data_IF_559559092342
#
_entry.id   IF_559559092342
#
_cell.length_a   1.000
_cell.length_b   1.000
_cell.length_c   1.000
_cell.angle_alpha   90.00
_cell.angle_beta   90.00
_cell.angle_gamma   90.00
#
_symmetry.space_group_name_H-M   'P 1'
#
loop_
_entity.id
_entity.type
_entity.pdbx_description
1 polymer ?
#
# COMPACT_ATOMS: atom_id res chain seq x y z
N UNK A 1 16.02 -16.87 18.74
CA UNK A 1 17.45 -17.34 19.53
C UNK A 1 17.32 -16.75 20.68
N UNK A 2 17.15 -17.72 22.09
CA UNK A 2 17.65 -16.71 23.60
C UNK A 2 18.21 -17.77 24.06
N UNK A 3 19.87 -17.00 24.53
CA UNK A 3 20.66 -17.13 24.86
C UNK A 3 21.32 -16.82 26.48
N UNK A 4 21.98 -17.61 27.44
CA UNK A 4 22.20 -16.62 28.65
C UNK A 4 24.14 -16.79 28.61
N UNK A 5 25.10 -16.12 28.83
CA UNK A 5 26.13 -16.51 29.56
C UNK A 5 26.54 -15.77 30.20
N UNK A 6 26.48 -16.56 31.60
CA UNK A 6 26.71 -15.67 32.89
C UNK A 6 25.93 -14.23 33.20
N UNK A 7 26.80 -13.47 33.11
CA UNK A 7 25.90 -12.25 32.90
C UNK A 7 25.56 -11.25 31.46
N UNK A 8 25.28 -11.39 30.48
CA UNK A 8 25.10 -11.68 29.02
C UNK A 8 24.03 -12.26 29.20
N UNK A 9 23.04 -11.48 28.49
CA UNK A 9 21.31 -12.35 27.98
C UNK A 9 21.40 -12.10 26.84
N UNK A 10 21.52 -12.61 25.64
CA UNK A 10 21.22 -12.49 24.20
C UNK A 10 19.94 -12.88 23.61
N UNK A 11 19.20 -11.68 23.34
CA UNK A 11 17.90 -12.01 21.96
C UNK A 11 18.53 -11.70 21.02
N UNK A 12 17.63 -12.76 20.13
CA UNK A 12 18.32 -12.92 18.72
C UNK A 12 16.78 -13.25 18.27
N UNK A 13 16.58 -12.51 16.74
CA UNK A 13 14.97 -12.36 15.71
C UNK A 13 15.52 -12.34 14.43
N UNK A 14 15.05 -13.61 13.69
CA UNK A 14 14.69 -13.66 12.18
C UNK A 14 13.78 -13.82 11.67
N UNK A 15 13.45 -13.04 10.61
CA UNK A 15 11.48 -13.13 10.46
C UNK A 15 12.19 -12.97 8.94
N UNK A 16 11.71 -13.68 8.01
CA UNK A 16 11.28 -14.18 6.71
C UNK A 16 10.05 -14.46 6.26
N UNK A 17 9.59 -13.07 5.89
CA UNK A 17 8.15 -12.39 5.33
C UNK A 17 8.53 -12.08 4.09
N UNK A 18 7.76 -12.35 2.77
CA UNK A 18 7.59 -11.99 1.54
C UNK A 18 8.95 -11.29 0.54
N UNK A 19 9.76 -12.32 0.76
CA UNK A 19 11.13 -12.62 0.25
C UNK A 19 11.94 -11.43 0.77
N UNK A 20 11.52 -10.82 2.40
CA UNK A 20 12.53 -9.83 3.01
C UNK A 20 12.97 -10.69 4.05
N UNK A 21 14.30 -10.76 4.39
CA UNK A 21 14.52 -11.08 6.02
C UNK A 21 15.27 -9.92 6.74
N UNK A 22 14.47 -10.07 8.10
CA UNK A 22 14.95 -8.90 9.02
C UNK A 22 15.68 -9.87 9.57
N UNK A 23 16.89 -9.42 10.47
CA UNK A 23 17.44 -9.62 11.38
C UNK A 23 17.60 -9.00 12.59
N UNK A 24 17.61 -9.13 14.31
CA UNK A 24 18.04 -8.35 14.87
C UNK A 24 18.45 -9.29 15.92
N UNK A 25 19.33 -8.89 16.82
CA UNK A 25 20.12 -9.18 17.65
C UNK A 25 20.44 -8.23 19.07
N UNK A 26 20.72 -8.14 20.03
CA UNK A 26 20.65 -7.64 21.48
C UNK A 26 21.57 -8.38 21.99
N UNK A 27 21.84 -7.74 22.75
CA UNK A 27 23.13 -8.40 24.74
C UNK A 27 22.88 -7.62 25.71
N UNK A 28 22.19 -7.67 26.93
CA UNK A 28 22.21 -6.69 27.72
C UNK A 28 21.90 -7.74 29.06
N UNK A 29 22.01 -7.34 30.32
CA UNK A 29 22.29 -7.81 31.86
C UNK A 29 20.95 -8.80 32.15
N UNK A 30 20.03 -8.01 31.14
CA UNK A 30 18.49 -8.74 31.40
C UNK A 30 17.61 -9.00 30.51
N UNK A 31 17.26 -10.09 30.27
CA UNK A 31 16.76 -10.82 29.13
C UNK A 31 15.22 -10.28 28.41
N UNK A 32 14.77 -9.43 29.66
CA UNK A 32 13.72 -8.58 28.91
C UNK A 32 13.61 -7.45 28.79
N UNK A 33 14.88 -7.05 28.87
CA UNK A 33 15.28 -5.64 28.31
C UNK A 33 16.39 -6.19 26.78
N UNK A 34 16.77 -7.00 26.63
CA UNK A 34 17.08 -7.61 25.48
C UNK A 34 16.08 -8.11 24.43
N UNK A 35 15.05 -8.67 25.04
CA UNK A 35 14.13 -8.95 24.27
C UNK A 35 13.21 -7.67 23.69
N UNK A 36 13.21 -6.46 24.64
CA UNK A 36 12.67 -4.83 24.04
C UNK A 36 13.02 -4.30 23.14
N UNK A 37 14.47 -4.21 23.57
CA UNK A 37 15.31 -3.82 22.23
C UNK A 37 15.30 -4.24 20.75
N UNK A 38 15.23 -5.65 21.34
CA UNK A 38 15.45 -6.24 19.59
C UNK A 38 13.59 -5.79 19.37
N UNK A 39 12.76 -6.05 19.73
CA UNK A 39 11.88 -5.90 19.52
C UNK A 39 11.65 -4.73 18.51
N UNK A 40 11.82 -3.37 19.39
CA UNK A 40 12.07 -1.93 18.96
C UNK A 40 13.17 -1.70 17.42
N UNK A 41 14.11 -2.77 17.27
CA UNK A 41 14.89 -2.85 16.21
C UNK A 41 14.07 -3.48 15.02
N UNK A 42 13.24 -4.68 15.52
CA UNK A 42 12.64 -5.15 14.35
C UNK A 42 11.53 -4.61 13.32
N UNK A 43 10.95 -3.75 15.04
CA UNK A 43 9.51 -2.49 14.40
C UNK A 43 10.22 -1.92 13.57
N UNK A 44 11.41 -0.90 13.78
CA UNK A 44 11.77 -0.11 13.29
C UNK A 44 12.62 -0.55 11.65
N UNK A 45 12.66 -2.01 11.05
CA UNK A 45 13.08 -2.67 10.19
C UNK A 45 11.66 -2.39 9.15
N UNK A 46 10.71 -3.26 10.07
CA UNK A 46 9.53 -3.52 9.52
C UNK A 46 8.85 -2.23 9.24
N UNK A 47 8.63 -0.87 9.83
CA UNK A 47 8.15 -0.02 9.53
C UNK A 47 9.23 0.64 8.15
N UNK A 48 10.49 0.89 8.43
CA UNK A 48 11.30 0.96 6.98
C UNK A 48 11.12 0.14 5.79
N UNK A 49 10.74 -0.88 6.23
CA UNK A 49 10.37 -1.80 4.93
C UNK A 49 9.03 -1.45 4.35
N UNK A 50 8.24 -1.46 5.13
CA UNK A 50 6.71 -1.22 4.84
C UNK A 50 6.65 0.76 4.22
N UNK A 51 7.62 1.31 4.70
CA UNK A 51 7.54 2.65 4.10
C UNK A 51 8.47 2.22 2.77
N UNK A 52 9.29 1.84 2.56
CA UNK A 52 9.92 1.70 1.57
C UNK A 52 9.05 1.17 0.40
N UNK A 53 8.28 0.25 0.38
CA UNK A 53 7.72 -0.52 -0.28
C UNK A 53 6.51 0.66 -0.66
N UNK A 54 5.95 1.33 0.18
CA UNK A 54 4.98 2.61 0.16
C UNK A 54 5.44 3.77 -0.39
N UNK A 55 6.43 4.20 -0.15
CA UNK A 55 7.69 5.32 -1.29
C UNK A 55 7.72 5.01 -2.98
N UNK A 56 8.10 3.20 -2.86
CA UNK A 56 8.16 3.06 -4.41
C UNK A 56 6.79 2.89 -4.82
N UNK A 57 5.79 2.92 -4.49
CA UNK A 57 4.60 3.06 -4.92
C UNK A 57 4.02 4.34 -5.42
N UNK A 58 5.21 5.06 -3.89
CA UNK A 58 3.88 6.54 -3.79
C UNK A 58 4.62 7.39 -4.70
N UNK A 59 5.97 7.46 -5.37
CA UNK A 59 7.27 7.96 -6.15
C UNK A 59 5.90 7.18 -7.84
N UNK A 60 5.30 6.58 -7.60
CA UNK A 60 4.93 6.16 -9.13
C UNK A 60 3.38 7.24 -8.97
N UNK A 61 2.37 7.04 -7.75
CA UNK A 61 1.20 7.98 -7.40
C UNK A 61 1.54 9.63 -7.47
N UNK A 62 2.96 9.97 -6.87
CA UNK A 62 2.74 11.20 -6.29
C UNK A 62 2.63 12.11 -7.75
N UNK A 63 3.20 11.35 -8.80
CA UNK A 63 2.82 12.26 -10.23
C UNK A 63 1.35 12.46 -10.60
N UNK A 64 0.66 11.26 -9.85
CA UNK A 64 -0.83 11.16 -10.33
C UNK A 64 -1.54 11.59 -8.78
N UNK A 65 -1.66 11.80 -8.10
CA UNK A 65 -2.30 12.70 -7.03
C UNK A 65 -1.66 14.51 -7.24
N UNK A 66 -0.97 14.34 -7.06
CA UNK A 66 -0.78 16.45 -7.25
C UNK A 66 -1.39 16.28 -8.94
N UNK A 67 -1.79 15.83 -10.02
CA UNK A 67 -2.16 16.00 -10.89
C UNK A 67 -3.84 15.84 -10.76
N UNK A 68 -4.27 14.86 -9.55
CA UNK A 68 -5.84 14.84 -9.22
C UNK A 68 -6.02 15.98 -8.09
N UNK A 69 -4.99 16.26 -7.43
CA UNK A 69 -5.88 17.79 -6.67
C UNK A 69 -5.55 18.91 -7.41
N UNK A 70 -4.75 19.12 -8.03
CA UNK A 70 -5.15 20.22 -9.38
C UNK A 70 -6.57 20.23 -10.11
N UNK A 71 -7.21 19.33 -10.01
CA UNK A 71 -8.27 18.92 -10.73
C UNK A 71 -9.57 19.13 -9.93
N UNK A 72 -9.40 18.19 -8.85
CA UNK A 72 -10.15 19.05 -7.37
C UNK A 72 -10.70 20.14 -7.09
N UNK A 73 -9.35 20.54 -6.80
CA UNK A 73 -9.52 22.06 -6.70
C UNK A 73 -10.16 23.50 -7.87
N UNK A 74 -10.24 23.09 -8.64
CA UNK A 74 -10.57 23.59 -10.11
C UNK A 74 -11.71 23.49 -10.40
N UNK A 75 -12.88 23.05 -9.49
CA UNK A 75 -14.58 23.11 -9.45
C UNK A 75 -14.91 22.66 -8.55
N UNK A 76 -15.13 24.27 -7.67
CA UNK A 76 -15.75 24.58 -7.00
C UNK A 76 -16.68 25.97 -7.25
N UNK A 77 -16.89 26.33 -8.37
CA UNK A 77 -17.86 27.57 -8.76
C UNK A 77 -18.25 27.30 -9.90
N UNK A 78 -19.77 27.54 -9.52
CA UNK A 78 -20.99 28.05 -10.06
C UNK A 78 -22.17 26.46 -11.13
N UNK A 79 -23.23 26.75 -10.05
CA UNK A 79 -24.71 26.14 -10.90
C UNK A 79 -25.12 25.59 -12.05
N UNK A 80 -26.05 25.45 -11.60
CA UNK A 80 -27.27 24.59 -11.70
C UNK A 80 -27.51 24.82 -13.44
N UNK A 81 -27.19 23.57 -14.02
CA UNK A 81 -27.83 24.20 -15.84
C UNK A 81 -27.77 22.73 -16.27
N UNK A 82 -28.78 22.68 -16.97
CA UNK A 82 -28.57 20.88 -17.81
C UNK A 82 -27.52 20.89 -19.13
N UNK A 83 -26.48 20.53 -18.75
CA UNK A 83 -25.60 20.39 -19.68
C UNK A 83 -25.10 19.02 -20.24
N UNK A 84 -25.10 18.37 -21.15
CA UNK A 84 -25.22 17.43 -21.90
C UNK A 84 -23.46 16.93 -21.25
N UNK A 85 -23.22 15.62 -20.84
CA UNK A 85 -22.32 15.25 -19.70
C UNK A 85 -21.16 15.24 -21.06
N UNK A 86 -19.98 16.20 -20.70
CA UNK A 86 -18.91 16.02 -21.72
C UNK A 86 -18.08 15.26 -21.08
N UNK A 87 -16.91 14.49 -21.86
CA UNK A 87 -15.84 13.77 -21.43
C UNK A 87 -14.78 14.77 -21.35
N UNK A 88 -14.65 15.40 -19.98
CA UNK A 88 -13.51 16.21 -19.84
C UNK A 88 -12.20 15.90 -20.02
N UNK A 89 -11.42 14.57 -19.62
CA UNK A 89 -10.49 14.20 -19.71
C UNK A 89 -10.44 12.75 -20.47
N UNK A 90 -9.14 12.11 -20.93
CA UNK A 90 -8.80 11.17 -21.42
C UNK A 90 -7.66 10.73 -20.93
N UNK A 91 -7.57 9.92 -19.95
CA UNK A 91 -6.01 9.51 -18.84
C UNK A 91 -5.82 8.49 -19.77
N UNK A 92 -4.67 7.91 -20.10
CA UNK A 92 -4.18 6.45 -20.51
C UNK A 92 -2.83 6.34 -19.15
N UNK A 93 -3.32 5.15 -18.68
CA UNK A 93 -2.34 4.87 -17.55
C UNK A 93 -1.56 3.63 -17.52
N UNK A 94 -0.40 3.84 -17.49
CA UNK A 94 0.74 2.65 -17.35
C UNK A 94 0.33 1.65 -15.88
N UNK A 95 -0.60 1.20 -16.03
CA UNK A 95 -1.32 0.27 -14.65
C UNK A 95 0.01 -1.05 -14.87
N UNK A 96 0.69 -1.16 -13.76
CA UNK A 96 1.20 -2.25 -13.49
C UNK A 96 0.51 -3.69 -13.09
N UNK A 97 0.74 -4.80 -13.14
CA UNK A 97 0.10 -5.69 -12.92
C UNK A 97 -0.20 -5.50 -11.64
N UNK A 98 -1.26 -5.99 -11.31
CA UNK A 98 -1.85 -6.29 -9.78
C UNK A 98 -3.09 -7.26 -9.51
N UNK A 99 -2.62 -8.03 -8.67
CA UNK A 99 -3.88 -8.87 -8.20
C UNK A 99 -5.27 -7.82 -7.86
N UNK A 100 -6.36 -8.95 -7.85
CA UNK A 100 -7.61 -7.97 -7.33
C UNK A 100 -7.79 -7.95 -5.86
N UNK A 101 -7.14 -8.40 -4.92
CA UNK A 101 -7.26 -8.27 -3.79
C UNK A 101 -5.94 -7.01 -3.70
N UNK A 102 -5.19 -7.07 -4.14
CA UNK A 102 -3.92 -5.98 -4.25
C UNK A 102 -4.80 -4.74 -4.60
N UNK A 103 -5.49 -4.81 -5.79
CA UNK A 103 -6.73 -3.62 -6.00
C UNK A 103 -7.75 -3.06 -4.86
N UNK A 104 -8.25 -4.30 -4.59
CA UNK A 104 -9.07 -4.12 -3.29
C UNK A 104 -8.48 -2.74 -2.33
N UNK A 105 -7.38 -3.63 -1.78
CA UNK A 105 -6.74 -3.04 -0.95
C UNK A 105 -6.18 -1.29 -0.96
N UNK A 106 -5.92 -1.05 -2.21
CA UNK A 106 -5.42 -0.13 -2.75
C UNK A 106 -7.08 0.82 -2.70
N UNK A 107 -8.16 0.88 -3.05
CA UNK A 107 -9.40 1.24 -3.31
C UNK A 107 -10.14 1.21 -1.70
N UNK A 108 -9.56 0.42 -1.04
CA UNK A 108 -9.98 1.02 0.80
C UNK A 108 -8.93 1.86 0.98
N UNK A 109 -8.09 2.16 0.81
CA UNK A 109 -6.58 2.53 1.45
C UNK A 109 -6.89 4.38 0.92
N UNK A 110 -6.72 4.31 -0.32
CA UNK A 110 -6.93 5.57 -1.18
C UNK A 110 -8.38 6.15 -1.14
N UNK A 111 -9.72 5.43 -0.45
CA UNK A 111 -11.04 5.80 -0.65
C UNK A 111 -11.45 6.34 -2.11
N UNK A 112 -10.96 5.37 -3.09
CA UNK A 112 -11.43 5.19 -4.34
C UNK A 112 -12.81 4.58 -4.47
N UNK A 113 -13.73 4.71 -5.62
CA UNK A 113 -15.09 5.03 -5.76
C UNK A 113 -14.78 3.26 -6.73
N UNK A 114 -13.63 3.69 -7.87
CA UNK A 114 -13.08 2.89 -8.79
C UNK A 114 -11.98 3.48 -9.31
N UNK A 115 -11.76 1.66 -9.34
CA UNK A 115 -10.22 1.86 -9.52
C UNK A 115 -9.40 0.70 -11.05
N UNK A 116 -9.27 1.56 -12.42
CA UNK A 116 -8.61 0.13 -13.08
C UNK A 116 -7.47 -0.30 -12.91
N UNK A 117 -7.27 -1.46 -13.34
CA UNK A 117 -5.99 -1.90 -13.39
C UNK A 117 -5.46 -3.17 -14.27
N UNK A 118 -4.49 -3.19 -14.42
CA UNK A 118 -4.23 -4.62 -15.36
C UNK A 118 -4.36 -5.71 -14.30
N UNK A 119 -4.56 -6.62 -14.44
CA UNK A 119 -4.77 -8.19 -13.55
C UNK A 119 -3.41 -9.05 -13.57
N UNK A 120 -2.96 -9.51 -12.77
CA UNK A 120 -1.51 -10.01 -12.63
C UNK A 120 -1.77 -11.36 -13.37
N UNK A 121 -2.84 -12.19 -13.43
CA UNK A 121 -2.97 -13.35 -13.28
C UNK A 121 -3.43 -13.66 -14.96
N UNK A 122 -4.09 -12.93 -15.68
CA UNK A 122 -4.25 -12.65 -17.38
C UNK A 122 -4.18 -11.83 -17.99
N UNK A 123 -3.31 -10.77 -17.17
CA UNK A 123 -2.89 -9.59 -17.95
C UNK A 123 -3.41 -8.64 -18.50
N UNK A 124 -4.87 -8.99 -18.14
CA UNK A 124 -6.45 -8.23 -18.95
C UNK A 124 -6.39 -6.88 -17.97
N UNK A 125 -6.79 -6.01 -18.42
CA UNK A 125 -7.46 -4.64 -17.92
C UNK A 125 -8.56 -5.19 -17.55
N UNK A 126 -8.83 -4.88 -16.09
CA UNK A 126 -10.13 -5.08 -15.23
C UNK A 126 -10.62 -3.47 -14.11
N UNK A 127 -11.96 -3.65 -14.34
CA UNK A 127 -12.07 -2.14 -13.15
C UNK A 127 -12.78 -2.97 -11.98
N UNK A 128 -12.24 -2.60 -10.82
CA UNK A 128 -13.26 -2.44 -9.92
C UNK A 128 -13.62 -1.64 -9.21
N UNK A 129 -15.22 -1.58 -8.64
CA UNK A 129 -15.42 -0.62 -8.11
C UNK A 129 -16.30 -1.00 -7.05
N UNK A 130 -16.84 0.01 -6.36
CA UNK A 130 -17.52 -0.09 -5.02
C UNK A 130 -18.98 0.07 -5.45
N UNK A 131 -19.90 -0.63 -4.83
CA UNK A 131 -21.23 -1.06 -4.96
C UNK A 131 -21.75 -0.49 -3.14
N UNK A 132 -22.92 0.29 -3.88
CA UNK A 132 -24.23 0.74 -2.92
C UNK A 132 -24.07 0.03 -1.63
N UNK A 133 -23.65 -1.28 -1.85
CA UNK A 133 -24.28 -2.13 -0.57
C UNK A 133 -22.42 -2.56 0.04
N UNK A 134 -21.97 -1.84 -0.08
CA UNK A 134 -20.37 -1.64 0.44
C UNK A 134 -19.19 -2.96 0.31
N UNK A 135 -20.12 -4.19 -0.85
CA UNK A 135 -19.33 -4.62 -1.74
C UNK A 135 -18.48 -4.02 -2.92
N UNK A 136 -17.64 -5.00 -3.42
CA UNK A 136 -16.89 -4.58 -4.59
C UNK A 136 -17.51 -5.67 -5.85
N UNK A 137 -17.63 -4.54 -7.08
CA UNK A 137 -17.38 -5.23 -8.12
C UNK A 137 -16.59 -5.40 -9.30
N UNK A 138 -16.23 -6.16 -9.99
CA UNK A 138 -15.06 -6.53 -10.88
C UNK A 138 -16.07 -6.45 -12.46
N UNK A 139 -15.43 -5.89 -13.19
CA UNK A 139 -15.73 -5.72 -14.52
C UNK A 139 -14.61 -6.29 -15.63
N UNK A 140 -14.71 -7.11 -16.66
CA UNK A 140 -13.50 -7.83 -17.21
C UNK A 140 -14.46 -7.88 -18.24
N UNK A 141 -13.59 -6.82 -19.55
CA UNK A 141 -13.79 -6.70 -20.68
C UNK A 141 -12.81 -7.79 -21.49
N UNK A 142 -13.90 -8.29 -22.52
CA UNK A 142 -13.83 -9.33 -23.14
C UNK A 142 -12.58 -9.32 -24.07
#
# INVERSE_FOLDING_TARGET
>A
ILAVEKFRQKAEVTINANGVKIHGEEVTEDMYSSIDKVMDKIDRQVRKHKERIWALKNKQHEKDVNIKMDIITKESVEEVGDTPHHIIKTKSFAYKPMSVDEAAMQMDLLGYEFLVFRNSNNGRINVLYKRKDDNYGLIEPE
#
